data_IF_763983028649
#
_entry.id   IF_763983028649
#
_cell.length_a   1.000
_cell.length_b   1.000
_cell.length_c   1.000
_cell.angle_alpha   90.00
_cell.angle_beta   90.00
_cell.angle_gamma   90.00
#
_symmetry.space_group_name_H-M   'P 1'
#
loop_
_entity.id
_entity.type
_entity.pdbx_description
1 polymer ?
#
# COMPACT_ATOMS: atom_id res chain seq x y z
N UNK A 1 -14.94 -0.24 -13.86
CA UNK A 1 -14.13 0.06 -12.46
C UNK A 1 -14.77 0.74 -12.01
N UNK A 2 -15.46 0.50 -11.09
CA UNK A 2 -16.45 1.99 -10.48
C UNK A 2 -15.53 2.83 -9.32
N UNK A 3 -14.01 2.03 -9.44
CA UNK A 3 -13.13 3.02 -8.21
C UNK A 3 -12.45 3.58 -8.58
N UNK A 4 -11.94 4.07 -9.92
CA UNK A 4 -11.26 4.99 -10.72
C UNK A 4 -9.71 4.32 -10.41
N UNK A 5 -8.60 4.55 -11.35
CA UNK A 5 -7.33 3.90 -10.92
C UNK A 5 -6.38 4.39 -10.06
N UNK A 6 -6.82 5.66 -9.33
CA UNK A 6 -6.58 6.01 -7.76
C UNK A 6 -7.05 5.24 -6.77
N UNK A 7 -8.09 4.89 -6.46
CA UNK A 7 -8.87 4.28 -5.70
C UNK A 7 -9.93 5.25 -5.17
N UNK A 8 -9.50 6.50 -5.31
CA UNK A 8 -10.14 7.07 -4.25
C UNK A 8 -11.46 8.39 -4.25
N UNK A 9 -12.41 7.26 -5.56
CA UNK A 9 -13.71 7.72 -5.63
C UNK A 9 -14.67 7.35 -4.58
N UNK A 10 -15.03 8.06 -3.47
CA UNK A 10 -16.32 8.32 -3.02
C UNK A 10 -17.78 6.98 -3.60
N UNK A 11 -18.48 6.68 -2.85
CA UNK A 11 -19.80 6.07 -3.33
C UNK A 11 -20.62 7.05 -4.33
N UNK A 12 -20.82 7.87 -4.01
CA UNK A 12 -21.42 9.26 -4.51
C UNK A 12 -20.82 9.55 -5.85
N UNK A 13 -19.49 9.20 -6.44
CA UNK A 13 -18.63 9.40 -7.63
C UNK A 13 -17.77 10.38 -7.30
N UNK A 14 -17.65 11.09 -6.42
CA UNK A 14 -17.19 12.27 -5.98
C UNK A 14 -15.42 11.91 -5.43
N UNK A 15 -14.47 12.69 -5.66
CA UNK A 15 -13.04 12.29 -5.08
C UNK A 15 -13.14 12.64 -3.79
N UNK A 16 -12.31 11.27 -3.12
CA UNK A 16 -11.16 11.72 -1.88
C UNK A 16 -11.13 13.39 -1.66
N UNK A 17 -10.43 14.00 -2.95
CA UNK A 17 -9.60 15.41 -2.21
C UNK A 17 -10.76 15.89 -2.66
N UNK A 18 -10.82 17.16 -1.27
CA UNK A 18 -11.75 18.00 -1.32
C UNK A 18 -11.78 18.89 -2.20
N UNK A 19 -12.92 19.53 -2.75
CA UNK A 19 -12.79 20.83 -3.85
C UNK A 19 -12.72 20.51 -4.88
N UNK A 20 -12.27 19.26 -5.28
CA UNK A 20 -11.48 18.43 -6.60
C UNK A 20 -13.47 18.70 -7.32
N UNK A 21 -14.30 17.56 -6.43
CA UNK A 21 -15.76 17.42 -6.98
C UNK A 21 -16.03 16.13 -7.32
N UNK A 22 -16.60 15.34 -8.81
CA UNK A 22 -17.22 14.56 -9.24
C UNK A 22 -15.31 14.01 -9.71
N UNK A 23 -15.18 12.46 -9.69
CA UNK A 23 -13.57 11.97 -9.80
C UNK A 23 -13.11 12.14 -11.25
N UNK A 24 -12.49 12.74 -11.61
CA UNK A 24 -12.40 12.96 -13.27
C UNK A 24 -11.71 11.85 -13.60
N UNK A 25 -11.39 10.40 -13.07
CA UNK A 25 -10.92 9.29 -13.87
C UNK A 25 -12.43 8.71 -14.48
N UNK A 26 -13.44 8.91 -13.75
CA UNK A 26 -14.30 8.09 -14.13
C UNK A 26 -15.19 8.75 -15.88
N UNK A 27 -14.94 9.55 -16.08
CA UNK A 27 -15.51 10.05 -17.34
C UNK A 27 -14.25 9.60 -18.21
N UNK A 28 -12.97 9.51 -17.52
CA UNK A 28 -11.56 9.12 -19.07
C UNK A 28 -11.34 7.59 -18.66
N UNK A 29 -12.10 6.83 -18.13
CA UNK A 29 -11.55 5.37 -18.19
C UNK A 29 -11.77 4.39 -19.35
N UNK A 30 -12.99 5.14 -20.20
CA UNK A 30 -13.30 4.33 -21.60
C UNK A 30 -12.43 4.42 -22.93
N UNK A 31 -11.10 5.72 -22.24
CA UNK A 31 -10.46 6.16 -23.32
C UNK A 31 -9.17 6.18 -22.74
N UNK A 32 -8.89 5.51 -21.65
CA UNK A 32 -7.64 5.36 -20.96
C UNK A 32 -6.76 4.42 -22.17
N UNK A 33 -5.93 5.19 -22.77
CA UNK A 33 -5.38 3.63 -23.31
C UNK A 33 -3.75 3.15 -22.62
N UNK A 34 -4.64 1.54 -21.79
CA UNK A 34 -3.51 0.71 -21.66
C UNK A 34 -2.78 0.40 -22.98
N UNK A 35 -1.83 1.01 -23.43
CA UNK A 35 -0.50 1.38 -23.96
C UNK A 35 -0.37 -0.11 -23.55
N UNK A 36 -0.23 -1.11 -24.51
CA UNK A 36 0.67 -1.94 -24.41
C UNK A 36 2.06 -1.72 -23.74
N UNK A 37 2.48 -2.14 -22.49
CA UNK A 37 3.82 -1.48 -21.99
C UNK A 37 4.93 -1.56 -22.91
N UNK A 38 5.50 -0.53 -23.47
CA UNK A 38 6.28 -0.64 -23.88
C UNK A 38 7.72 -0.74 -23.03
N UNK A 39 8.30 -2.20 -23.41
CA UNK A 39 9.24 -2.46 -22.84
C UNK A 39 10.22 -1.42 -22.36
N UNK A 40 10.57 -1.69 -20.97
CA UNK A 40 11.33 -0.35 -20.38
C UNK A 40 13.09 -1.32 -20.70
N UNK A 41 13.51 -1.21 -21.96
CA UNK A 41 14.19 -1.54 -22.48
C UNK A 41 15.48 -0.40 -21.85
N UNK A 42 16.72 -0.60 -21.05
CA UNK A 42 17.77 0.18 -20.67
C UNK A 42 17.39 1.09 -19.65
N UNK A 43 16.50 0.81 -18.25
CA UNK A 43 16.60 0.98 -17.18
C UNK A 43 18.06 0.15 -16.68
N UNK A 44 19.18 0.98 -16.15
CA UNK A 44 19.98 0.52 -15.05
C UNK A 44 19.33 -0.18 -13.92
N UNK A 45 19.02 -1.81 -13.91
CA UNK A 45 19.06 -2.66 -13.15
C UNK A 45 19.78 -2.06 -12.08
N UNK A 46 20.09 -1.27 -10.81
CA UNK A 46 20.66 -1.32 -9.96
C UNK A 46 20.48 -2.48 -9.22
N UNK A 47 22.04 -3.19 -8.70
CA UNK A 47 21.74 -4.43 -8.47
C UNK A 47 21.00 -4.74 -7.07
N UNK A 48 19.91 -5.45 -7.67
CA UNK A 48 19.16 -5.69 -6.70
C UNK A 48 19.72 -5.84 -5.17
N UNK A 49 19.50 -5.03 -3.87
CA UNK A 49 19.59 -5.69 -2.46
C UNK A 49 18.88 -7.03 -2.46
N UNK A 50 19.92 -7.71 -1.73
CA UNK A 50 19.00 -8.99 -1.24
C UNK A 50 17.06 -8.38 -0.72
N UNK A 51 16.38 -9.30 -1.55
CA UNK A 51 15.32 -8.96 -1.32
C UNK A 51 14.98 -9.74 -0.34
N UNK A 52 13.58 -8.99 0.63
CA UNK A 52 13.34 -9.44 2.04
C UNK A 52 12.40 -11.08 1.29
N UNK A 53 12.18 -11.83 2.32
CA UNK A 53 11.80 -13.05 2.19
C UNK A 53 10.12 -13.22 1.61
N UNK A 54 9.53 -11.97 2.31
CA UNK A 54 7.93 -11.64 1.21
C UNK A 54 8.21 -10.99 0.53
N UNK A 55 8.69 -10.20 0.07
CA UNK A 55 9.24 -9.65 -1.65
C UNK A 55 9.34 -10.64 -2.33
N UNK A 56 10.32 -11.92 -2.14
CA UNK A 56 10.63 -13.19 -2.73
C UNK A 56 9.36 -14.00 -3.01
N UNK A 57 8.51 -13.96 -1.65
CA UNK A 57 7.59 -15.44 -1.90
C UNK A 57 6.56 -14.48 -2.60
N UNK A 58 6.15 -13.31 -2.76
CA UNK A 58 4.77 -12.67 -3.66
C UNK A 58 5.59 -12.33 -5.23
N UNK A 59 6.56 -12.33 -5.30
CA UNK A 59 7.04 -12.73 -7.01
C UNK A 59 7.27 -14.08 -7.13
N UNK A 60 7.72 -14.86 -6.31
CA UNK A 60 7.59 -16.30 -7.11
C UNK A 60 5.79 -16.76 -7.28
N UNK A 61 4.86 -16.27 -6.09
CA UNK A 61 3.39 -16.35 -6.43
C UNK A 61 2.99 -15.49 -7.90
N UNK A 62 3.39 -14.58 -8.21
CA UNK A 62 3.31 -13.57 -9.51
C UNK A 62 3.45 -14.10 -10.78
N UNK A 63 4.68 -15.28 -10.50
CA UNK A 63 5.32 -15.94 -11.63
C UNK A 63 4.49 -17.23 -11.82
N UNK A 64 3.60 -17.62 -11.13
CA UNK A 64 2.53 -18.59 -11.28
C UNK A 64 1.36 -18.35 -11.57
N UNK A 65 1.13 -17.23 -11.15
CA UNK A 65 -0.83 -16.88 -11.25
C UNK A 65 -0.73 -15.75 -10.93
N UNK A 66 -2.01 -15.14 -11.43
CA UNK A 66 -2.72 -13.92 -11.05
C UNK A 66 -2.09 -13.35 -9.16
N UNK A 67 -1.96 -12.17 -8.92
CA UNK A 67 -1.64 -12.33 -7.72
C UNK A 67 -2.76 -11.07 -6.99
N UNK A 68 -3.32 -11.34 -6.06
CA UNK A 68 -4.09 -10.31 -5.46
C UNK A 68 -3.34 -8.99 -4.05
N UNK A 69 -3.53 -7.72 -5.01
CA UNK A 69 -3.18 -6.72 -3.93
C UNK A 69 -4.35 -6.00 -3.66
N UNK A 70 -4.99 -5.80 -1.97
CA UNK A 70 -6.10 -5.44 -1.93
C UNK A 70 -5.06 -3.81 -1.08
N UNK A 71 -5.83 -3.11 -0.88
CA UNK A 71 -6.01 -1.88 0.17
C UNK A 71 -6.60 -2.27 1.33
N UNK A 72 -5.87 -2.05 2.72
CA UNK A 72 -6.61 -2.45 4.03
C UNK A 72 -7.45 -1.00 4.34
N UNK A 73 -8.91 -0.57 4.36
CA UNK A 73 -9.31 0.53 5.21
C UNK A 73 -9.73 0.02 6.18
N UNK A 74 -8.41 0.27 7.15
CA UNK A 74 -8.55 0.39 8.54
C UNK A 74 -9.62 1.92 8.79
N UNK A 75 -9.90 2.39 10.21
CA UNK A 75 -10.11 3.29 10.66
C UNK A 75 -9.31 3.88 11.40
N UNK A 76 -8.47 5.52 11.49
CA UNK A 76 -7.41 5.84 11.76
C UNK A 76 -7.62 5.71 13.74
N UNK A 77 -6.63 5.51 13.93
CA UNK A 77 -6.40 5.06 15.03
C UNK A 77 -6.56 4.15 16.07
N UNK A 78 -7.03 3.17 15.19
CA UNK A 78 -8.21 1.88 15.64
C UNK A 78 -7.32 0.80 15.51
N UNK A 79 -6.22 0.29 16.48
CA UNK A 79 -5.78 -1.57 16.49
C UNK A 79 -6.84 -2.55 16.27
N UNK A 80 -7.72 -2.40 16.65
CA UNK A 80 -9.06 -3.13 16.26
C UNK A 80 -9.12 -3.28 15.31
N UNK A 81 -9.58 -2.26 14.77
CA UNK A 81 -10.01 -2.54 13.38
C UNK A 81 -8.55 -2.75 12.54
N UNK A 82 -7.47 -2.50 12.59
CA UNK A 82 -6.37 -2.78 12.03
C UNK A 82 -6.47 -3.88 11.75
N UNK A 83 -6.56 -5.26 12.76
CA UNK A 83 -6.90 -6.36 12.99
C UNK A 83 -8.40 -7.02 12.24
N UNK A 84 -8.75 -6.80 12.33
CA UNK A 84 -10.76 -7.00 12.04
C UNK A 84 -10.06 -7.07 10.42
N UNK A 85 -9.61 -5.87 9.90
CA UNK A 85 -9.78 -6.04 8.16
C UNK A 85 -8.66 -6.93 8.04
N UNK A 86 -7.43 -6.84 8.91
CA UNK A 86 -6.01 -7.90 8.13
C UNK A 86 -6.59 -8.96 8.44
N UNK A 87 -7.22 -9.46 9.40
CA UNK A 87 -7.96 -10.89 9.34
C UNK A 87 -8.67 -11.54 8.36
N UNK A 88 -9.58 -10.38 7.67
CA UNK A 88 -10.39 -10.67 6.61
C UNK A 88 -9.58 -10.64 5.09
N UNK A 89 -8.76 -9.93 5.33
CA UNK A 89 -8.10 -9.64 4.25
C UNK A 89 -6.75 -10.69 3.72
N UNK A 90 -6.41 -11.27 4.65
CA UNK A 90 -4.87 -12.33 4.87
C UNK A 90 -5.23 -14.00 4.23
N UNK A 91 -6.69 -14.28 3.75
CA UNK A 91 -6.75 -14.91 3.46
C UNK A 91 -7.18 -15.44 1.75
N UNK A 92 -6.63 -14.04 1.64
CA UNK A 92 -7.77 -13.38 0.06
C UNK A 92 -6.74 -12.95 -0.48
N UNK A 93 -5.88 -11.97 0.12
CA UNK A 93 -5.01 -11.54 -0.30
C UNK A 93 -3.36 -11.52 -0.12
N UNK A 94 -2.56 -11.70 -1.29
CA UNK A 94 -1.40 -12.04 -1.71
C UNK A 94 -0.18 -11.07 -0.74
N UNK A 95 -0.83 -9.69 -0.97
CA UNK A 95 -0.31 -8.56 -0.24
C UNK A 95 -1.49 -7.34 0.46
N UNK A 96 -1.56 -6.73 1.15
CA UNK A 96 -2.14 -5.37 1.91
C UNK A 96 -0.92 -4.09 1.59
N UNK A 97 -1.75 -3.30 0.66
CA UNK A 97 -1.28 -1.87 0.71
C UNK A 97 -2.01 -1.48 1.78
N UNK A 98 -1.01 -0.90 2.83
CA UNK A 98 -1.01 0.38 4.08
C UNK A 98 -0.69 1.66 3.78
N UNK A 99 -1.79 2.26 3.47
CA UNK A 99 -1.44 3.71 2.86
C UNK A 99 -2.11 4.38 4.37
N UNK A 100 -1.86 5.57 4.02
CA UNK A 100 -2.52 6.62 4.60
C UNK A 100 -3.98 7.35 4.39
N UNK A 101 -5.01 7.37 5.08
CA UNK A 101 -6.38 7.54 4.80
C UNK A 101 -6.30 8.91 4.70
N UNK A 102 -6.64 9.51 3.65
CA UNK A 102 -6.65 10.64 2.83
C UNK A 102 -7.27 12.17 3.34
N UNK A 103 -8.30 11.38 4.10
CA UNK A 103 -9.07 12.75 4.95
C UNK A 103 -8.55 12.59 6.52
N UNK A 104 -7.61 11.75 7.18
CA UNK A 104 -7.59 12.05 8.68
C UNK A 104 -5.89 12.29 8.83
N UNK A 105 -6.16 13.53 9.95
CA UNK A 105 -5.45 14.82 9.73
C UNK A 105 -4.16 13.27 11.06
N UNK A 106 -4.51 12.62 11.83
CA UNK A 106 -3.85 11.91 12.82
C UNK A 106 -3.89 10.13 12.52
N UNK A 107 -3.39 9.69 12.19
CA UNK A 107 -2.67 8.16 12.13
C UNK A 107 -1.95 7.71 13.10
N UNK A 108 -1.94 6.25 13.29
CA UNK A 108 -0.74 5.98 14.05
C UNK A 108 0.03 5.68 12.82
N UNK A 109 1.67 6.02 13.34
CA UNK A 109 2.91 5.44 12.34
C UNK A 109 2.89 4.32 11.58
N UNK A 110 2.99 4.85 10.08
CA UNK A 110 3.28 3.63 9.67
C UNK A 110 3.45 2.03 9.88
N UNK A 111 4.45 2.31 10.46
CA UNK A 111 5.97 1.35 11.02
C UNK A 111 4.83 0.47 12.39
N UNK A 112 4.00 1.11 13.16
CA UNK A 112 2.96 0.60 14.16
C UNK A 112 2.38 -0.02 13.37
N UNK A 113 1.51 0.44 12.67
CA UNK A 113 0.48 -0.27 11.38
C UNK A 113 0.92 -1.78 11.14
N UNK A 114 2.20 -1.34 10.17
CA UNK A 114 2.86 -2.98 9.42
C UNK A 114 3.03 -3.23 10.59
N UNK A 115 3.41 -3.10 11.89
CA UNK A 115 3.84 -4.20 12.88
C UNK A 115 2.72 -5.14 13.26
N UNK A 116 1.69 -4.27 13.48
CA UNK A 116 0.74 -4.86 14.31
C UNK A 116 -0.20 -5.99 13.56
N UNK A 117 -0.25 -5.52 12.08
CA UNK A 117 -0.83 -6.09 10.94
C UNK A 117 0.22 -7.59 10.51
N UNK A 118 1.76 -7.10 10.59
CA UNK A 118 2.98 -8.65 10.26
C UNK A 118 2.78 -9.63 11.30
N UNK A 119 2.39 -8.94 12.51
CA UNK A 119 2.71 -10.29 13.73
C UNK A 119 0.87 -10.83 13.82
N UNK A 120 -0.28 -10.08 13.01
CA UNK A 120 -1.22 -11.01 12.24
C UNK A 120 -0.97 -12.01 11.27
N UNK A 121 -0.04 -12.41 11.11
CA UNK A 121 0.10 -12.88 9.62
C UNK A 121 -0.10 -11.95 8.20
N UNK A 122 -0.49 -11.06 7.82
CA UNK A 122 -0.61 -9.96 6.30
C UNK A 122 0.82 -9.50 6.19
N UNK A 123 0.49 -10.04 4.91
CA UNK A 123 1.58 -9.40 4.08
C UNK A 123 1.70 -8.12 3.95
N UNK A 124 2.20 -7.50 4.63
CA UNK A 124 2.08 -5.79 4.43
C UNK A 124 3.41 -4.82 3.69
N UNK A 125 2.87 -4.09 3.01
CA UNK A 125 3.38 -2.85 1.65
C UNK A 125 2.96 -1.65 2.24
N UNK A 126 3.93 -1.55 3.12
CA UNK A 126 3.29 -0.08 3.69
C UNK A 126 3.96 1.30 3.15
N UNK A 127 2.92 2.06 2.76
CA UNK A 127 3.22 3.14 2.17
C UNK A 127 3.66 4.69 3.36
N UNK A 128 4.84 5.29 2.81
CA UNK A 128 4.86 6.41 3.89
C UNK A 128 4.60 7.70 3.07
N UNK A 129 3.74 8.73 3.58
CA UNK A 129 3.11 10.13 2.96
C UNK A 129 4.05 10.94 3.92
N UNK A 130 4.45 12.09 2.91
CA UNK A 130 5.17 13.34 2.95
C UNK A 130 3.99 14.05 4.09
N UNK A 131 2.78 13.75 3.77
CA UNK A 131 2.20 15.12 4.62
C UNK A 131 2.06 14.99 5.94
N UNK A 132 2.22 16.43 6.69
CA UNK A 132 2.22 16.58 7.70
C UNK A 132 3.42 16.31 8.44
N UNK A 133 4.36 15.57 7.90
CA UNK A 133 5.91 14.55 8.31
C UNK A 133 7.26 15.44 8.05
N UNK A 134 7.81 15.87 8.90
CA UNK A 134 9.26 16.33 8.88
C UNK A 134 10.31 15.46 8.63
N UNK A 135 11.16 15.86 7.90
CA UNK A 135 12.39 15.18 7.20
C UNK A 135 12.82 13.75 8.64
N UNK A 136 12.79 14.10 9.75
CA UNK A 136 13.51 13.29 11.18
C UNK A 136 11.98 12.12 11.12
N UNK A 137 10.64 12.66 11.19
CA UNK A 137 9.70 12.13 11.16
C UNK A 137 9.89 10.52 9.82
N UNK A 138 10.39 11.34 8.65
CA UNK A 138 10.09 10.23 7.50
C UNK A 138 11.77 9.16 7.85
N UNK A 139 12.67 9.95 8.41
CA UNK A 139 14.16 9.29 8.60
C UNK A 139 13.81 7.76 9.70
N UNK A 140 12.70 8.27 10.55
CA UNK A 140 12.48 7.25 11.68
C UNK A 140 12.14 6.15 11.32
N UNK A 141 10.85 6.39 10.63
CA UNK A 141 9.68 5.46 9.66
C UNK A 141 10.74 4.58 8.97
N UNK A 142 11.74 5.18 7.66
CA UNK A 142 12.50 4.33 6.95
C UNK A 142 13.69 3.58 8.17
N UNK A 143 14.06 4.01 8.74
CA UNK A 143 15.30 4.00 9.72
C UNK A 143 14.22 2.28 10.78
N UNK A 144 12.93 2.22 11.06
CA UNK A 144 12.71 1.54 11.73
C UNK A 144 12.22 -0.17 10.78
N UNK A 145 12.32 0.59 9.69
CA UNK A 145 11.71 -0.40 8.30
C UNK A 145 13.42 -1.37 8.38
N UNK A 146 14.22 -0.91 8.23
CA UNK A 146 15.46 -1.29 7.85
C UNK A 146 16.12 -2.32 8.90
N UNK A 147 16.03 -1.63 10.39
CA UNK A 147 16.24 -2.48 11.40
C UNK A 147 15.69 -3.18 12.02
N UNK A 148 13.96 -3.21 11.79
CA UNK A 148 12.54 -4.35 12.65
C UNK A 148 12.72 -5.36 11.62
N UNK A 149 13.49 -5.51 9.98
CA UNK A 149 13.77 -6.48 8.96
C UNK A 149 14.96 -7.15 9.90
N UNK A 150 15.99 -6.68 9.97
CA UNK A 150 17.29 -7.47 10.69
C UNK A 150 17.45 -8.12 11.95
N UNK A 151 16.19 -8.05 12.98
CA UNK A 151 16.19 -8.60 14.28
C UNK A 151 14.67 -9.97 14.27
N UNK A 152 14.55 -9.89 12.80
CA UNK A 152 13.71 -11.06 12.88
C UNK A 152 14.84 -12.43 12.37
N UNK A 153 16.05 -12.33 12.03
CA UNK A 153 16.99 -13.26 11.46
C UNK A 153 18.04 -13.75 12.53
N UNK A 154 17.64 -13.62 13.64
CA UNK A 154 18.47 -14.33 14.63
C UNK A 154 17.74 -15.64 15.19
#
# INVERSE_FOLDING_TARGET
MDHGPCGGVQSDGRCEVPELGPCPFLDALDAWPYLDQPAIAGRSVRPASARSAAAAAFLAAAGVRPVIVADLPAAAMSANSLRACGAELAPVADACLLGDHGGARVQFPPSYRARLLTDAGVSVRAGVNCRDRNRVAIEGEIAHRILGTRARTS
#
